data_IF_783804555195
#
_entry.id   IF_783804555195
#
_cell.length_a   1.000
_cell.length_b   1.000
_cell.length_c   1.000
_cell.angle_alpha   90.00
_cell.angle_beta   90.00
_cell.angle_gamma   90.00
#
_symmetry.space_group_name_H-M   'P 1'
#
loop_
_entity.id
_entity.type
_entity.pdbx_description
1 polymer ?
#
# COMPACT_ATOMS: atom_id res chain seq x y z
N UNK A 1 43.42 -25.46 -2.04
CA UNK A 1 43.69 -23.84 -1.26
C UNK A 1 42.58 -24.15 -0.43
N UNK A 2 43.44 -23.76 0.93
CA UNK A 2 42.38 -24.17 1.77
C UNK A 2 41.94 -22.08 2.22
N UNK A 3 41.09 -21.87 2.42
CA UNK A 3 40.97 -20.24 2.64
C UNK A 3 40.90 -20.21 4.69
N UNK A 4 41.73 -19.34 4.97
CA UNK A 4 41.78 -19.21 6.35
C UNK A 4 41.42 -17.55 6.41
N UNK A 5 39.90 -17.22 7.20
CA UNK A 5 40.04 -15.70 7.23
C UNK A 5 40.31 -15.80 9.34
N UNK A 6 41.23 -14.60 9.62
CA UNK A 6 41.60 -14.53 10.55
C UNK A 6 40.44 -13.68 11.42
N UNK A 7 40.01 -13.71 12.67
CA UNK A 7 39.70 -12.93 13.51
C UNK A 7 40.62 -12.31 14.57
N UNK A 8 40.30 -10.89 14.68
CA UNK A 8 40.71 -9.93 15.30
C UNK A 8 40.01 -9.26 16.53
N UNK A 9 40.06 -9.54 17.03
CA UNK A 9 39.89 -8.83 18.65
C UNK A 9 40.75 -7.93 19.29
N UNK A 10 39.99 -6.69 19.50
CA UNK A 10 40.70 -5.60 20.32
C UNK A 10 39.62 -4.95 20.94
N UNK A 11 40.41 -5.30 22.50
CA UNK A 11 40.22 -5.10 23.59
C UNK A 11 40.66 -4.04 24.12
N UNK A 12 40.28 -2.68 24.74
CA UNK A 12 41.04 -1.76 24.46
C UNK A 12 40.95 -0.64 25.66
N UNK A 13 40.39 -0.70 26.63
CA UNK A 13 39.83 0.38 27.36
C UNK A 13 40.68 1.38 28.05
N UNK A 14 40.52 2.51 27.75
CA UNK A 14 41.03 4.05 28.62
C UNK A 14 39.99 5.19 29.17
N UNK A 15 40.14 5.32 30.06
CA UNK A 15 39.39 6.17 30.60
C UNK A 15 39.92 8.01 30.70
N UNK A 16 38.96 9.09 30.85
CA UNK A 16 38.92 10.04 31.41
C UNK A 16 40.16 11.18 30.73
N UNK A 17 40.47 12.21 29.86
CA UNK A 17 40.13 13.45 30.95
C UNK A 17 39.62 14.26 30.02
N UNK A 18 38.32 15.01 31.10
CA UNK A 18 37.99 16.36 30.26
C UNK A 18 38.51 17.66 30.14
N UNK A 19 38.46 18.52 28.92
CA UNK A 19 38.48 20.01 28.75
C UNK A 19 37.01 20.46 28.63
N UNK A 20 36.72 21.44 29.16
CA UNK A 20 35.07 21.57 28.65
C UNK A 20 35.22 22.77 28.18
N UNK A 21 34.20 22.87 26.45
CA UNK A 21 33.79 23.89 26.06
C UNK A 21 32.67 23.94 25.52
N UNK A 22 31.82 25.10 27.09
CA UNK A 22 30.90 25.80 26.87
C UNK A 22 30.16 26.20 25.04
N UNK A 23 29.58 25.52 24.44
CA UNK A 23 28.59 26.16 23.19
C UNK A 23 26.85 25.89 23.76
N UNK A 24 26.65 26.74 23.89
CA UNK A 24 25.65 27.46 24.33
C UNK A 24 24.47 27.11 22.91
N UNK A 25 23.74 25.56 23.01
CA UNK A 25 22.98 25.51 22.04
C UNK A 25 21.32 26.10 22.81
N UNK A 26 20.82 26.79 22.38
CA UNK A 26 19.53 27.13 22.36
C UNK A 26 18.59 26.60 22.17
N UNK A 27 17.43 25.60 22.82
CA UNK A 27 16.79 24.42 22.22
C UNK A 27 15.81 25.52 21.46
N UNK A 28 16.09 25.27 19.21
CA UNK A 28 15.13 25.36 18.50
C UNK A 28 13.95 24.88 18.47
N UNK A 29 12.69 25.09 19.22
CA UNK A 29 11.38 24.84 19.39
C UNK A 29 11.30 23.79 18.26
N UNK A 30 11.43 22.64 18.22
CA UNK A 30 10.94 21.93 17.72
C UNK A 30 9.44 21.91 17.17
N UNK A 31 8.57 22.44 16.38
CA UNK A 31 7.57 22.50 15.91
C UNK A 31 7.16 20.77 16.04
N UNK A 32 6.48 20.16 16.87
CA UNK A 32 6.13 19.12 17.11
C UNK A 32 4.68 19.39 16.09
N UNK A 33 4.68 18.70 15.03
CA UNK A 33 3.68 18.54 13.62
C UNK A 33 2.64 17.63 14.51
N UNK A 34 1.74 17.80 15.58
CA UNK A 34 0.95 16.75 16.18
C UNK A 34 0.52 16.14 14.62
N UNK A 35 0.67 14.80 14.95
CA UNK A 35 0.07 14.01 13.95
C UNK A 35 -1.53 13.84 14.12
N UNK A 36 -2.06 14.24 13.38
CA UNK A 36 -3.60 14.70 13.37
C UNK A 36 -3.99 13.00 13.54
N UNK A 37 -4.99 12.40 14.41
CA UNK A 37 -5.48 11.18 14.30
C UNK A 37 -5.99 11.24 12.93
N UNK A 38 -5.29 10.51 12.04
CA UNK A 38 -5.84 10.49 10.66
C UNK A 38 -7.65 10.16 10.32
N UNK A 39 -8.29 11.01 10.52
CA UNK A 39 -9.88 11.15 10.37
C UNK A 39 -10.08 10.25 9.20
N UNK A 40 -10.86 8.58 9.08
CA UNK A 40 -10.97 8.25 8.06
C UNK A 40 -12.57 8.41 7.50
N UNK A 41 -13.07 8.30 6.28
CA UNK A 41 -14.17 7.91 5.90
C UNK A 41 -14.72 6.42 5.00
N UNK A 42 -15.39 6.29 5.26
CA UNK A 42 -16.14 4.84 4.75
C UNK A 42 -16.80 4.44 3.02
N UNK A 43 -16.14 3.93 2.67
CA UNK A 43 -16.51 3.92 1.35
C UNK A 43 -17.40 2.35 0.99
N UNK A 44 -18.83 2.24 0.74
CA UNK A 44 -19.07 1.38 0.22
C UNK A 44 -19.02 1.06 -1.82
N UNK A 45 -18.64 0.13 -2.17
CA UNK A 45 -18.68 -0.55 -3.51
C UNK A 45 -19.85 -1.49 -3.39
N UNK A 46 -19.62 -2.50 -4.16
CA UNK A 46 -20.63 -3.82 -4.76
C UNK A 46 -20.51 -4.77 -3.48
N UNK A 47 -19.00 -5.62 -3.47
CA UNK A 47 -18.93 -6.58 -2.77
C UNK A 47 -17.95 -6.17 -1.85
N UNK A 48 -17.76 -5.08 -1.41
CA UNK A 48 -16.44 -4.64 -0.71
C UNK A 48 -16.61 -3.22 -0.15
N UNK A 49 -16.18 -3.24 1.07
CA UNK A 49 -16.05 -1.66 1.99
C UNK A 49 -14.88 -1.84 1.96
N UNK A 50 -14.44 -0.05 2.30
CA UNK A 50 -12.84 0.54 3.33
C UNK A 50 -13.31 1.85 3.88
N UNK A 51 -12.00 1.73 4.40
CA UNK A 51 -11.38 2.90 5.04
C UNK A 51 -11.05 3.62 5.10
N UNK A 52 -10.73 5.23 4.14
CA UNK A 52 -9.82 5.76 3.42
C UNK A 52 -9.42 7.00 4.35
N UNK A 53 -8.34 7.75 4.12
CA UNK A 53 -7.96 9.02 4.91
C UNK A 53 -9.52 10.22 4.55
N UNK A 54 -9.73 10.91 5.07
CA UNK A 54 -10.65 11.39 4.90
C UNK A 54 -10.67 12.84 3.97
N UNK A 55 -9.03 13.31 3.98
CA UNK A 55 -9.09 14.30 2.86
C UNK A 55 -8.57 13.63 1.51
N UNK A 56 -8.47 12.25 1.02
CA UNK A 56 -8.77 12.14 -0.21
C UNK A 56 -9.72 11.95 -1.49
N UNK A 57 -9.78 12.48 -2.21
CA UNK A 57 -11.46 12.26 -3.01
C UNK A 57 -11.14 10.40 -3.42
N UNK A 58 -12.70 10.12 -3.18
CA UNK A 58 -13.09 8.80 -3.53
C UNK A 58 -13.65 9.03 -5.15
N UNK A 59 -13.57 8.06 -5.68
CA UNK A 59 -14.34 8.03 -7.11
C UNK A 59 -14.48 6.55 -7.61
N UNK A 60 -15.90 6.23 -7.88
CA UNK A 60 -16.09 4.93 -8.12
C UNK A 60 -15.91 4.78 -9.35
N UNK A 61 -15.42 4.13 -9.90
CA UNK A 61 -15.03 2.93 -11.21
C UNK A 61 -15.41 1.80 -11.80
N UNK A 62 -16.02 1.64 -12.44
CA UNK A 62 -16.43 -0.07 -13.07
C UNK A 62 -17.78 -0.35 -12.50
N UNK A 63 -18.71 0.45 -13.27
CA UNK A 63 -20.10 -0.16 -12.67
C UNK A 63 -20.42 -1.92 -12.26
N UNK A 64 -20.95 -2.31 -11.56
CA UNK A 64 -20.81 -3.83 -10.94
C UNK A 64 -22.14 -4.66 -11.89
N UNK A 65 -21.95 -5.56 -11.95
CA UNK A 65 -22.75 -6.55 -12.92
C UNK A 65 -23.55 -7.44 -11.90
N UNK A 66 -23.22 -7.27 -10.53
CA UNK A 66 -23.24 -8.31 -9.80
C UNK A 66 -23.99 -7.77 -8.81
N UNK A 67 -23.93 -6.66 -8.04
CA UNK A 67 -24.40 -5.75 -7.13
C UNK A 67 -25.56 -4.76 -7.06
N UNK A 68 -25.76 -4.90 -7.77
CA UNK A 68 -27.17 -4.03 -8.09
C UNK A 68 -27.06 -3.12 -9.13
N UNK A 69 -28.10 -2.36 -9.28
CA UNK A 69 -28.13 -0.53 -9.87
C UNK A 69 -27.19 0.40 -9.30
N UNK A 70 -26.82 1.63 -9.56
CA UNK A 70 -25.42 2.05 -8.95
C UNK A 70 -24.78 1.52 -8.06
N UNK A 71 -23.80 0.27 -8.21
CA UNK A 71 -22.93 0.16 -6.98
C UNK A 71 -21.59 -0.01 -8.18
N UNK A 72 -20.70 -0.19 -7.84
CA UNK A 72 -19.28 -0.52 -8.21
C UNK A 72 -18.19 -1.36 -7.74
N UNK A 73 -17.64 -2.15 -8.83
CA UNK A 73 -16.88 -3.46 -8.68
C UNK A 73 -14.80 -2.30 -8.48
N UNK A 74 -14.58 -1.21 -8.76
CA UNK A 74 -13.95 -0.51 -8.18
C UNK A 74 -14.12 0.86 -7.49
N UNK A 75 -12.59 1.35 -7.15
CA UNK A 75 -12.91 2.51 -6.87
C UNK A 75 -11.21 2.88 -6.49
N UNK A 76 -10.88 4.15 -6.56
CA UNK A 76 -9.62 4.82 -6.13
C UNK A 76 -9.88 6.11 -5.31
N UNK A 77 -8.43 6.23 -4.86
CA UNK A 77 -9.06 7.35 -3.33
C UNK A 77 -7.27 7.64 -3.89
N UNK A 78 -7.72 9.74 -4.07
CA UNK A 78 -6.78 10.18 -4.76
C UNK A 78 -6.07 10.92 -3.55
N UNK A 79 -4.94 11.03 -3.23
CA UNK A 79 -4.25 12.14 -2.32
C UNK A 79 -4.71 13.63 -2.59
N UNK A 80 -4.79 14.32 -1.76
CA UNK A 80 -5.12 16.09 -1.58
C UNK A 80 -3.84 16.46 -2.84
N UNK A 81 -2.75 16.13 -2.57
CA UNK A 81 -1.60 16.84 -3.42
C UNK A 81 -1.42 16.28 -4.66
N UNK A 82 -2.37 14.93 -5.26
CA UNK A 82 -2.82 14.19 -6.65
C UNK A 82 -1.16 12.93 -6.49
N UNK A 83 -0.44 13.01 -5.51
CA UNK A 83 0.93 12.20 -5.37
C UNK A 83 0.62 10.78 -5.64
N UNK A 84 -0.20 10.68 -4.75
CA UNK A 84 -0.28 9.25 -4.68
C UNK A 84 -2.16 8.73 -4.90
N UNK A 85 -2.86 7.79 -5.46
CA UNK A 85 -3.71 6.98 -5.13
C UNK A 85 -3.94 5.85 -4.98
N UNK A 86 -4.82 5.36 -4.01
CA UNK A 86 -5.14 3.69 -3.14
C UNK A 86 -6.52 3.35 -4.41
N UNK A 87 -6.27 2.12 -4.88
CA UNK A 87 -6.97 1.39 -5.86
C UNK A 87 -7.78 -0.04 -5.20
N UNK A 88 -9.32 -0.13 -5.23
CA UNK A 88 -9.75 -1.39 -5.23
C UNK A 88 -10.44 -1.80 -6.64
N UNK A 89 -10.01 -3.28 -6.95
CA UNK A 89 -10.73 -4.00 -7.86
C UNK A 89 -11.28 -5.38 -7.14
N UNK A 90 -12.84 -5.19 -6.46
CA UNK A 90 -13.15 -6.73 -6.21
C UNK A 90 -14.64 -7.04 -6.88
N UNK A 91 -15.09 -7.35 -7.86
CA UNK A 91 -16.11 -7.92 -8.56
C UNK A 91 -16.32 -9.26 -8.27
N UNK A 92 -17.55 -9.86 -8.38
CA UNK A 92 -18.20 -10.94 -7.80
C UNK A 92 -18.39 -12.36 -9.07
N UNK A 93 -17.95 -13.49 -8.68
CA UNK A 93 -17.86 -14.41 -9.93
C UNK A 93 -17.16 -14.58 -10.89
N UNK A 94 -15.73 -13.54 -10.79
CA UNK A 94 -14.56 -13.46 -11.93
C UNK A 94 -13.60 -13.82 -10.86
N UNK A 95 -12.60 -14.66 -12.29
CA UNK A 95 -11.40 -14.52 -11.99
C UNK A 95 -10.29 -13.37 -12.78
N UNK A 96 -11.18 -12.59 -13.56
CA UNK A 96 -10.16 -12.12 -14.73
C UNK A 96 -9.80 -10.26 -14.00
N UNK A 97 -8.77 -10.37 -13.84
CA UNK A 97 -8.02 -9.46 -13.85
C UNK A 97 -7.57 -8.14 -15.33
N UNK A 98 -8.68 -7.00 -15.10
CA UNK A 98 -8.46 -6.05 -15.97
C UNK A 98 -7.30 -5.56 -16.39
N UNK A 99 -6.74 -5.79 -17.71
CA UNK A 99 -5.22 -5.71 -17.97
C UNK A 99 -4.85 -3.70 -17.92
N UNK A 100 -6.01 -3.10 -18.16
CA UNK A 100 -6.16 -1.87 -18.60
C UNK A 100 -5.76 -0.75 -17.17
N UNK A 101 -6.33 -1.34 -16.26
CA UNK A 101 -6.53 -0.94 -15.11
C UNK A 101 -4.89 -1.19 -14.12
N UNK A 102 -4.85 -2.60 -14.41
CA UNK A 102 -3.83 -3.05 -13.67
C UNK A 102 -2.16 -4.12 -14.04
N UNK A 103 -2.38 -4.10 -15.50
CA UNK A 103 -1.31 -4.29 -16.68
C UNK A 103 -1.50 -5.78 -16.30
N UNK A 104 -0.55 -6.39 -16.91
CA UNK A 104 -0.78 -8.23 -17.23
C UNK A 104 1.02 -8.93 -16.24
N UNK A 105 1.82 -7.98 -15.62
CA UNK A 105 2.71 -8.37 -15.55
C UNK A 105 2.87 -9.19 -13.66
N UNK A 106 1.57 -10.08 -13.28
CA UNK A 106 1.44 -10.60 -12.09
C UNK A 106 2.28 -11.80 -11.77
N UNK A 107 3.22 -11.53 -11.23
CA UNK A 107 3.63 -12.97 -10.13
C UNK A 107 3.30 -13.92 -9.61
N UNK A 108 3.16 -15.34 -9.19
CA UNK A 108 2.38 -15.73 -8.49
C UNK A 108 3.16 -15.78 -7.23
N UNK A 109 3.45 -15.65 -6.00
CA UNK A 109 4.33 -15.79 -4.85
C UNK A 109 3.45 -16.72 -3.71
N UNK A 110 2.53 -17.13 -3.52
CA UNK A 110 1.62 -18.01 -2.62
C UNK A 110 0.39 -18.42 -2.68
N UNK A 111 0.18 -19.56 -3.06
CA UNK A 111 -0.84 -20.63 -2.85
C UNK A 111 -1.48 -21.00 -1.32
N UNK A 112 -2.84 -20.50 -1.29
CA UNK A 112 -3.53 -20.61 0.28
C UNK A 112 -4.03 -22.10 0.26
N UNK A 113 -4.82 -22.48 1.18
CA UNK A 113 -4.47 -24.22 1.36
C UNK A 113 -6.61 -23.53 0.65
N UNK A 114 -6.60 -23.10 0.88
CA UNK A 114 -8.26 -22.93 0.39
C UNK A 114 -8.41 -23.07 -1.30
N UNK A 115 -7.13 -23.19 -1.84
CA UNK A 115 -6.86 -23.07 -3.35
C UNK A 115 -6.29 -21.74 -3.97
N UNK A 116 -6.51 -20.59 -3.15
CA UNK A 116 -6.57 -19.37 -3.75
C UNK A 116 -5.20 -18.94 -3.65
N UNK A 117 -4.64 -18.02 -5.19
CA UNK A 117 -3.80 -17.78 -5.32
C UNK A 117 -3.37 -16.37 -5.06
N UNK A 118 -2.19 -15.79 -4.02
CA UNK A 118 -1.75 -14.45 -3.90
C UNK A 118 -1.02 -14.06 -5.22
N UNK A 119 -0.73 -13.14 -6.08
CA UNK A 119 0.04 -12.22 -7.07
C UNK A 119 0.55 -11.26 -6.44
N UNK A 120 1.38 -10.62 -7.01
CA UNK A 120 1.98 -9.02 -7.31
C UNK A 120 2.59 -8.72 -8.33
N UNK A 121 2.45 -7.38 -8.54
CA UNK A 121 2.68 -6.84 -9.60
C UNK A 121 2.78 -5.05 -9.22
N UNK A 122 4.45 -5.10 -9.88
CA UNK A 122 5.07 -3.31 -9.56
C UNK A 122 5.49 -3.13 -10.98
N UNK A 123 4.97 -2.39 -11.48
CA UNK A 123 5.34 -1.45 -12.62
C UNK A 123 5.52 0.41 -13.28
N UNK A 124 6.28 0.64 -13.53
CA UNK A 124 5.76 2.15 -14.11
C UNK A 124 4.55 1.96 -15.26
N UNK A 125 3.55 3.07 -15.56
CA UNK A 125 2.11 3.24 -16.54
C UNK A 125 2.57 4.58 -16.80
N UNK A 126 3.18 4.16 -17.91
CA UNK A 126 3.10 5.70 -18.84
C UNK A 126 1.56 5.99 -19.05
N UNK A 127 0.49 5.67 -19.03
CA UNK A 127 -0.79 6.25 -19.03
C UNK A 127 -1.58 7.20 -17.80
N UNK A 128 -0.53 6.45 -16.49
CA UNK A 128 -0.78 7.04 -15.18
C UNK A 128 0.13 7.97 -14.53
N UNK A 129 1.46 8.09 -15.82
CA UNK A 129 2.75 8.24 -15.12
C UNK A 129 3.20 8.10 -14.25
N UNK A 130 2.95 7.36 -13.62
CA UNK A 130 3.07 6.87 -12.31
C UNK A 130 3.81 5.65 -11.94
N UNK A 131 4.38 4.91 -11.03
CA UNK A 131 4.97 3.23 -10.60
C UNK A 131 2.94 2.70 -9.93
N UNK A 132 2.64 1.68 -10.23
CA UNK A 132 1.76 1.11 -10.01
C UNK A 132 2.19 -0.22 -9.61
N UNK A 133 1.52 -0.32 -7.89
CA UNK A 133 1.87 -1.53 -7.28
C UNK A 133 0.32 -2.27 -6.51
N UNK A 134 0.85 -3.41 -6.98
CA UNK A 134 -0.85 -4.49 -6.78
C UNK A 134 -0.42 -5.26 -6.66
N UNK A 135 -1.56 -5.51 -4.93
CA UNK A 135 -2.01 -7.12 -4.88
C UNK A 135 -3.04 -7.72 -5.56
N UNK A 136 -3.09 -9.09 -5.91
CA UNK A 136 -3.99 -9.32 -6.50
C UNK A 136 -4.29 -11.13 -5.78
N UNK A 137 -5.65 -11.28 -5.27
CA UNK A 137 -5.48 -12.51 -4.50
C UNK A 137 -6.61 -12.89 -5.58
N UNK A 138 -6.55 -14.16 -6.11
CA UNK A 138 -7.74 -15.01 -7.14
C UNK A 138 -7.95 -16.58 -6.75
N UNK A 139 -9.26 -16.76 -6.46
CA UNK A 139 -9.36 -18.01 -6.40
C UNK A 139 -10.18 -19.10 -7.62
N UNK A 140 -10.17 -19.73 -8.55
CA UNK A 140 -10.94 -20.06 -9.32
C UNK A 140 -12.13 -21.07 -9.01
N UNK A 141 -11.60 -21.87 -7.82
CA UNK A 141 -12.70 -23.08 -7.19
C UNK A 141 -13.79 -21.82 -6.98
N UNK A 142 -13.55 -20.81 -6.62
CA UNK A 142 -14.89 -19.57 -5.67
C UNK A 142 -15.21 -18.73 -6.74
N UNK A 143 -14.72 -18.97 -7.72
CA UNK A 143 -14.76 -17.79 -9.08
C UNK A 143 -14.24 -16.28 -7.86
N UNK A 144 -13.47 -16.12 -7.10
CA UNK A 144 -13.01 -15.07 -6.01
C UNK A 144 -11.98 -14.42 -6.71
N UNK A 145 -12.12 -12.55 -6.65
CA UNK A 145 -11.00 -12.04 -7.27
C UNK A 145 -11.35 -11.06 -6.44
N UNK A 146 -9.94 -9.87 -5.71
CA UNK A 146 -9.74 -9.05 -5.58
C UNK A 146 -8.34 -9.06 -6.07
N UNK A 147 -8.09 -7.21 -6.15
CA UNK A 147 -6.95 -6.45 -6.13
C UNK A 147 -7.36 -5.30 -5.79
N UNK A 148 -5.79 -5.02 -4.96
CA UNK A 148 -5.73 -3.62 -4.11
C UNK A 148 -4.66 -3.73 -4.10
N UNK A 149 -4.33 -1.98 -4.36
CA UNK A 149 -3.12 -1.55 -4.69
C UNK A 149 -2.69 0.13 -4.50
N UNK A 150 -1.38 0.55 -4.87
CA UNK A 150 -1.28 2.00 -4.97
C UNK A 150 -1.05 2.47 -6.48
N UNK A 151 -1.09 3.45 -6.93
CA UNK A 151 -0.26 4.38 -7.62
C UNK A 151 0.33 5.59 -7.29
N UNK A 152 1.95 5.88 -7.40
CA UNK A 152 2.57 6.85 -6.46
C UNK A 152 3.25 7.19 -7.93
N UNK A 153 3.96 8.94 -7.71
CA UNK A 153 4.46 9.49 -8.45
C UNK A 153 6.10 9.25 -8.24
N UNK A 154 6.67 9.42 -7.10
CA UNK A 154 7.96 9.50 -6.43
C UNK A 154 7.82 8.49 -5.07
N UNK A 155 9.18 7.31 -5.33
CA UNK A 155 9.37 6.89 -3.68
C UNK A 155 8.94 7.50 -2.01
N UNK A 156 9.50 8.88 -2.61
CA UNK A 156 9.36 9.60 -1.56
C UNK A 156 7.69 9.84 -0.71
N UNK A 157 6.86 10.03 -2.08
CA UNK A 157 5.31 10.11 -2.23
C UNK A 157 4.55 8.61 -1.34
N UNK A 158 5.04 7.66 -1.84
CA UNK A 158 4.64 6.18 -1.25
C UNK A 158 5.21 6.36 0.09
N UNK A 159 6.54 6.53 0.13
CA UNK A 159 6.56 6.35 1.93
C UNK A 159 6.11 7.43 2.69
N UNK A 160 5.61 8.82 2.24
CA UNK A 160 4.53 9.88 3.14
C UNK A 160 3.34 9.02 3.26
N UNK A 161 3.08 8.23 2.52
CA UNK A 161 1.52 8.07 2.41
C UNK A 161 1.44 6.23 2.78
N UNK A 162 2.56 5.55 3.38
CA UNK A 162 2.99 4.04 3.38
C UNK A 162 2.16 3.77 4.95
N UNK A 163 1.76 4.95 6.17
CA UNK A 163 1.44 4.09 6.97
C UNK A 163 -0.38 4.16 6.88
N UNK A 164 -0.34 5.12 5.88
CA UNK A 164 -2.09 5.06 5.86
C UNK A 164 -2.56 4.36 4.70
N UNK A 165 -2.03 3.81 3.80
CA UNK A 165 -1.77 2.56 2.56
C UNK A 165 -2.09 1.29 3.53
N UNK A 166 -1.32 1.33 4.51
CA UNK A 166 -1.64 -0.25 5.74
C UNK A 166 -2.55 0.11 6.69
N UNK A 167 -3.25 0.91 6.63
CA UNK A 167 -4.43 0.93 7.60
C UNK A 167 -5.38 1.06 6.42
N UNK A 168 -5.48 1.48 5.44
CA UNK A 168 -6.47 1.03 4.63
C UNK A 168 -6.54 -0.20 3.74
N UNK A 169 -5.66 -1.11 3.68
CA UNK A 169 -5.22 -2.12 3.65
C UNK A 169 -6.28 -3.48 3.96
N UNK A 170 -5.37 -3.16 5.88
CA UNK A 170 -6.13 -3.45 7.01
C UNK A 170 -7.63 -3.35 7.07
N UNK A 171 -8.03 -2.44 6.59
CA UNK A 171 -9.68 -1.93 6.21
C UNK A 171 -10.81 -2.55 5.35
N UNK A 172 -10.31 -3.32 4.30
CA UNK A 172 -10.83 -3.91 3.48
C UNK A 172 -11.75 -5.14 3.94
N UNK A 173 -12.96 -4.74 4.02
CA UNK A 173 -13.77 -6.12 4.18
C UNK A 173 -14.75 -6.31 2.73
N UNK A 174 -14.71 -7.63 2.51
CA UNK A 174 -15.16 -8.38 0.71
C UNK A 174 -16.56 -9.24 1.43
N UNK A 175 -17.74 -8.61 0.77
CA UNK A 175 -18.97 -9.16 1.35
C UNK A 175 -19.12 -10.83 0.36
N UNK A 176 -18.95 -11.67 1.40
CA UNK A 176 -19.78 -13.01 1.06
C UNK A 176 -21.15 -13.57 1.20
N UNK A 177 -22.14 -13.69 0.10
CA UNK A 177 -23.35 -13.24 0.75
C UNK A 177 -23.42 -15.20 0.74
#
# INVERSE_FOLDING_TARGET
MKRISILLLFLGLMSLSAVAQKSKLSPKKAATKTMSSTQTKFYKGAWFSVRYPASFKAQSEMPSKTGGPGTYDSATFTSPDGTVTFCIYAPKYSTTIPKELFGDNFVDTEKRPEGGITSYSSFYSPKYKRTCSYMAYRCEETAFLYVIGLRYTTYEAFEKYKKQYDAFKKSLLLYDD
#
